data_IF_438007918300
#
_entry.id   IF_438007918300
#
_cell.length_a   1.000
_cell.length_b   1.000
_cell.length_c   1.000
_cell.angle_alpha   90.00
_cell.angle_beta   90.00
_cell.angle_gamma   90.00
#
_symmetry.space_group_name_H-M   'P 1'
#
loop_
_entity.id
_entity.type
_entity.pdbx_description
1 polymer ?
2 non-polymer ?
3 water ?
#
# COMPACT_ATOMS: atom_id res chain seq x y z
N UNK A 2 -23.65 1.57 20.83
CA UNK A 2 -24.36 1.38 19.51
C UNK A 2 -23.45 0.66 18.47
N UNK A 3 -24.05 0.15 17.39
CA UNK A 3 -23.34 -0.69 16.41
C UNK A 3 -22.28 -0.04 15.49
N UNK A 4 -21.12 -0.70 15.48
CA UNK A 4 -20.08 -0.45 14.53
C UNK A 4 -20.59 -1.20 13.30
N UNK A 5 -20.63 -0.49 12.18
CA UNK A 5 -21.09 -1.06 10.91
C UNK A 5 -19.91 -1.20 9.95
N UNK A 6 -19.89 -2.32 9.24
CA UNK A 6 -18.88 -2.55 8.21
C UNK A 6 -19.55 -2.71 6.87
N UNK A 7 -19.26 -1.79 5.92
CA UNK A 7 -19.67 -1.98 4.52
C UNK A 7 -18.70 -2.93 3.80
N UNK A 8 -19.24 -4.08 3.43
CA UNK A 8 -18.40 -5.30 3.33
C UNK A 8 -18.93 -6.36 2.33
N UNK A 9 -18.03 -7.24 1.91
CA UNK A 9 -18.39 -8.43 1.14
C UNK A 9 -17.40 -9.47 1.63
N UNK A 10 -17.88 -10.58 2.13
CA UNK A 10 -17.01 -11.56 2.73
C UNK A 10 -15.92 -12.12 1.80
N UNK A 11 -16.17 -12.14 0.50
CA UNK A 11 -15.10 -12.57 -0.42
C UNK A 11 -13.88 -11.63 -0.50
N UNK A 12 -14.08 -10.37 -0.17
CA UNK A 12 -13.03 -9.34 -0.24
C UNK A 12 -11.95 -9.53 0.87
N UNK A 13 -10.67 -9.68 0.47
CA UNK A 13 -9.61 -9.84 1.51
C UNK A 13 -9.53 -8.70 2.53
N UNK A 14 -9.44 -7.43 2.10
CA UNK A 14 -9.40 -6.42 3.13
C UNK A 14 -10.60 -6.38 4.10
N UNK A 15 -11.80 -6.83 3.69
CA UNK A 15 -12.96 -6.99 4.62
C UNK A 15 -12.69 -8.09 5.70
N UNK A 16 -12.12 -9.17 5.23
CA UNK A 16 -11.75 -10.26 6.11
C UNK A 16 -10.60 -9.86 7.10
N UNK A 17 -9.65 -9.01 6.68
CA UNK A 17 -8.62 -8.54 7.58
C UNK A 17 -9.32 -7.82 8.76
N UNK A 18 -10.31 -6.98 8.45
CA UNK A 18 -11.06 -6.25 9.44
C UNK A 18 -11.84 -7.25 10.30
N UNK A 19 -12.49 -8.24 9.68
CA UNK A 19 -13.25 -9.22 10.42
C UNK A 19 -12.34 -9.92 11.43
N UNK A 20 -11.13 -10.29 11.00
CA UNK A 20 -10.15 -10.91 11.93
C UNK A 20 -9.84 -10.03 13.13
N UNK A 21 -9.56 -8.76 12.85
CA UNK A 21 -9.24 -7.76 13.86
C UNK A 21 -10.42 -7.62 14.85
N UNK A 22 -11.66 -7.50 14.35
CA UNK A 22 -12.80 -7.39 15.21
C UNK A 22 -12.91 -8.60 16.14
N UNK A 23 -12.72 -9.80 15.61
CA UNK A 23 -12.71 -11.01 16.47
C UNK A 23 -11.61 -10.96 17.53
N UNK A 24 -10.40 -10.49 17.16
CA UNK A 24 -9.21 -10.47 18.05
C UNK A 24 -9.43 -9.50 19.23
N UNK A 25 -10.22 -8.48 18.99
CA UNK A 25 -10.59 -7.46 19.98
C UNK A 25 -11.89 -7.73 20.74
N UNK A 26 -12.61 -8.75 20.34
CA UNK A 26 -13.89 -9.14 20.92
C UNK A 26 -14.99 -8.19 20.53
N UNK A 27 -14.93 -7.60 19.35
CA UNK A 27 -15.94 -6.65 18.93
C UNK A 27 -16.96 -7.40 18.07
N UNK A 28 -18.21 -6.92 18.06
CA UNK A 28 -19.22 -7.46 17.12
C UNK A 28 -19.55 -6.47 16.00
N UNK A 29 -19.39 -6.89 14.77
CA UNK A 29 -19.65 -5.96 13.67
C UNK A 29 -21.01 -6.12 13.05
N UNK A 30 -21.70 -5.03 12.78
CA UNK A 30 -22.89 -5.19 11.96
C UNK A 30 -22.48 -5.07 10.49
N UNK A 31 -22.68 -6.13 9.72
CA UNK A 31 -22.22 -6.14 8.33
C UNK A 31 -23.28 -5.75 7.30
N UNK A 32 -22.96 -4.80 6.42
CA UNK A 32 -23.89 -4.36 5.39
C UNK A 32 -23.27 -4.69 4.03
N UNK A 33 -24.00 -5.43 3.19
CA UNK A 33 -23.41 -6.01 1.98
C UNK A 33 -23.25 -4.92 0.95
N UNK A 34 -22.06 -4.77 0.40
CA UNK A 34 -21.88 -3.97 -0.78
C UNK A 34 -21.54 -4.94 -1.90
N UNK A 35 -22.52 -5.29 -2.73
CA UNK A 35 -22.27 -6.26 -3.78
C UNK A 35 -21.55 -5.68 -5.04
N UNK A 36 -20.23 -5.78 -5.03
CA UNK A 36 -19.38 -5.30 -6.09
C UNK A 36 -19.80 -5.94 -7.44
N UNK A 37 -20.33 -7.16 -7.40
CA UNK A 37 -20.62 -7.85 -8.66
C UNK A 37 -21.83 -7.23 -9.39
N UNK A 38 -22.68 -6.53 -8.64
CA UNK A 38 -23.77 -5.78 -9.20
C UNK A 38 -23.53 -4.27 -9.13
N UNK A 39 -22.26 -3.87 -8.93
CA UNK A 39 -21.94 -2.44 -8.91
C UNK A 39 -22.54 -1.65 -7.74
N UNK A 40 -22.80 -2.28 -6.58
CA UNK A 40 -23.29 -1.53 -5.40
C UNK A 40 -22.37 -0.37 -5.02
N UNK A 41 -21.05 -0.62 -5.13
CA UNK A 41 -20.02 0.38 -4.82
C UNK A 41 -19.95 1.59 -5.74
N UNK A 42 -20.54 1.45 -6.93
CA UNK A 42 -20.58 2.56 -7.86
C UNK A 42 -21.79 3.46 -7.67
N UNK A 43 -22.70 3.07 -6.78
CA UNK A 43 -23.94 3.87 -6.54
C UNK A 43 -23.68 5.17 -5.75
N UNK A 44 -24.48 6.25 -6.00
CA UNK A 44 -24.13 7.54 -5.39
C UNK A 44 -24.12 7.51 -3.87
N UNK A 45 -25.02 6.68 -3.31
CA UNK A 45 -25.07 6.40 -1.88
C UNK A 45 -23.76 5.80 -1.31
N UNK A 46 -23.09 4.96 -2.07
CA UNK A 46 -21.81 4.44 -1.60
C UNK A 46 -20.66 5.41 -1.84
N UNK A 47 -20.64 6.07 -2.99
CA UNK A 47 -19.57 7.03 -3.34
C UNK A 47 -19.53 8.16 -2.31
N UNK A 48 -20.68 8.43 -1.69
CA UNK A 48 -20.76 9.48 -0.68
C UNK A 48 -19.93 9.07 0.54
N UNK A 49 -19.93 7.75 0.87
CA UNK A 49 -19.15 7.19 1.96
C UNK A 49 -17.62 7.13 1.69
N UNK A 50 -17.23 6.95 0.43
CA UNK A 50 -15.84 6.77 0.05
C UNK A 50 -15.69 7.19 -1.36
N UNK A 51 -15.07 8.35 -1.58
CA UNK A 51 -14.90 8.75 -2.97
C UNK A 51 -14.05 7.81 -3.83
N UNK A 52 -13.20 6.95 -3.23
CA UNK A 52 -12.45 5.93 -3.98
C UNK A 52 -13.34 4.70 -4.25
N UNK A 53 -14.57 4.75 -3.76
CA UNK A 53 -15.53 3.61 -3.90
C UNK A 53 -14.94 2.20 -3.72
N UNK A 54 -14.13 2.01 -2.66
CA UNK A 54 -13.73 0.65 -2.28
C UNK A 54 -14.38 0.21 -0.98
N UNK A 55 -14.45 -1.11 -0.77
CA UNK A 55 -14.71 -1.72 0.54
C UNK A 55 -13.36 -2.30 1.14
N UNK A 56 -13.18 -2.34 2.49
CA UNK A 56 -14.22 -2.05 3.51
C UNK A 56 -14.33 -0.56 3.78
N UNK A 57 -15.51 -0.16 4.24
CA UNK A 57 -15.71 1.15 4.98
C UNK A 57 -16.35 0.83 6.29
N UNK A 58 -15.81 1.45 7.34
CA UNK A 58 -16.35 1.34 8.70
C UNK A 58 -17.24 2.57 8.98
N UNK A 59 -18.42 2.29 9.56
CA UNK A 59 -19.21 3.33 10.17
C UNK A 59 -19.22 3.11 11.69
N UNK A 60 -18.51 3.96 12.43
CA UNK A 60 -18.53 3.89 13.90
C UNK A 60 -19.47 4.99 14.47
N UNK A 61 -20.79 4.71 14.50
CA UNK A 61 -21.73 5.64 15.12
C UNK A 61 -21.69 6.96 14.41
N UNK A 62 -21.65 6.91 13.10
CA UNK A 62 -21.61 8.11 12.32
C UNK A 62 -20.24 8.46 11.82
N UNK A 63 -19.21 7.95 12.47
CA UNK A 63 -17.85 8.26 12.02
C UNK A 63 -17.44 7.27 10.96
N UNK A 64 -17.05 7.82 9.80
CA UNK A 64 -16.76 7.03 8.66
C UNK A 64 -15.23 6.89 8.54
N UNK A 65 -14.78 5.64 8.51
CA UNK A 65 -13.37 5.35 8.42
C UNK A 65 -13.23 4.41 7.20
N UNK A 66 -12.51 4.85 6.17
CA UNK A 66 -12.29 4.04 4.97
C UNK A 66 -10.90 3.35 5.11
N UNK A 67 -10.72 2.22 4.41
CA UNK A 67 -9.42 1.60 4.04
C UNK A 67 -9.03 0.61 5.12
N UNK A 68 -8.93 -0.68 4.80
CA UNK A 68 -8.77 -1.77 5.81
C UNK A 68 -7.67 -1.51 6.90
N UNK A 69 -6.54 -0.92 6.49
CA UNK A 69 -5.36 -0.81 7.38
C UNK A 69 -5.62 0.31 8.36
N UNK A 70 -6.15 1.44 7.84
CA UNK A 70 -6.60 2.54 8.70
C UNK A 70 -7.69 2.07 9.66
N UNK A 71 -8.66 1.27 9.17
CA UNK A 71 -9.75 0.76 10.02
C UNK A 71 -9.19 -0.16 11.17
N UNK A 72 -8.34 -1.12 10.82
CA UNK A 72 -7.71 -2.00 11.88
C UNK A 72 -6.95 -1.19 12.96
N UNK A 73 -6.23 -0.15 12.52
CA UNK A 73 -5.54 0.67 13.47
C UNK A 73 -6.49 1.43 14.39
N UNK A 74 -7.46 2.05 13.73
CA UNK A 74 -8.47 2.79 14.40
C UNK A 74 -9.10 1.93 15.49
N UNK A 75 -9.51 0.71 15.11
CA UNK A 75 -10.23 -0.21 15.96
C UNK A 75 -9.37 -0.62 17.14
N UNK A 76 -8.09 -0.94 16.92
CA UNK A 76 -7.19 -1.30 18.03
C UNK A 76 -6.95 -0.08 18.96
N UNK A 77 -6.66 1.08 18.36
CA UNK A 77 -6.56 2.34 19.06
C UNK A 77 -7.76 2.68 19.96
N UNK A 78 -8.98 2.54 19.45
CA UNK A 78 -10.18 2.86 20.21
C UNK A 78 -10.52 1.72 21.20
N UNK A 79 -10.40 0.47 20.77
CA UNK A 79 -11.07 -0.64 21.51
C UNK A 79 -10.11 -1.66 22.11
N UNK A 80 -8.84 -1.51 21.85
CA UNK A 80 -7.88 -2.50 22.36
C UNK A 80 -7.70 -2.39 23.86
N UNK A 81 -7.70 -3.52 24.57
CA UNK A 81 -7.34 -3.43 25.97
C UNK A 81 -5.82 -3.33 26.19
N UNK A 82 -5.01 -3.96 25.33
CA UNK A 82 -3.57 -3.72 25.30
C UNK A 82 -3.11 -3.44 23.86
N UNK A 83 -1.79 -3.23 23.67
CA UNK A 83 -1.24 -2.78 22.38
C UNK A 83 -0.61 -3.91 21.54
N UNK A 84 -0.91 -5.15 21.90
CA UNK A 84 -0.20 -6.21 21.27
C UNK A 84 -0.49 -6.35 19.77
N UNK A 85 -1.73 -6.06 19.32
CA UNK A 85 -2.03 -6.12 17.89
C UNK A 85 -1.51 -4.92 17.09
N UNK A 86 -1.24 -3.81 17.77
CA UNK A 86 -0.70 -2.59 17.16
C UNK A 86 0.08 -1.74 18.20
N UNK A 87 1.41 -1.86 18.22
CA UNK A 87 2.20 -1.30 19.32
C UNK A 87 2.21 0.22 19.36
N UNK A 88 2.35 0.76 20.58
CA UNK A 88 2.63 2.13 20.82
C UNK A 88 4.10 2.50 20.60
N UNK A 89 5.02 1.61 20.99
CA UNK A 89 6.46 1.84 20.89
C UNK A 89 6.82 2.19 19.44
N UNK A 90 7.48 3.34 19.20
CA UNK A 90 7.76 3.78 17.80
C UNK A 90 8.50 2.80 16.87
N UNK A 91 9.54 2.14 17.37
CA UNK A 91 10.28 1.13 16.64
C UNK A 91 9.48 -0.13 16.35
N UNK A 92 8.93 -0.74 17.37
CA UNK A 92 8.06 -1.89 17.14
C UNK A 92 6.88 -1.59 16.18
N UNK A 93 6.20 -0.45 16.43
CA UNK A 93 5.17 0.04 15.51
C UNK A 93 5.71 0.28 14.09
N UNK A 94 6.92 0.84 13.93
CA UNK A 94 7.49 0.95 12.55
C UNK A 94 7.61 -0.41 11.81
N UNK A 95 7.98 -1.49 12.50
CA UNK A 95 7.98 -2.81 11.90
C UNK A 95 6.57 -3.31 11.46
N UNK A 96 5.51 -2.98 12.19
CA UNK A 96 4.12 -3.31 11.73
C UNK A 96 3.71 -2.45 10.50
N UNK A 97 4.00 -1.15 10.56
CA UNK A 97 3.63 -0.18 9.52
C UNK A 97 4.31 -0.57 8.25
N UNK A 98 5.57 -1.00 8.37
CA UNK A 98 6.27 -1.50 7.22
C UNK A 98 5.60 -2.78 6.60
N UNK A 99 5.20 -3.76 7.41
CA UNK A 99 4.46 -4.92 6.89
C UNK A 99 3.06 -4.54 6.27
N UNK A 100 2.29 -3.66 6.91
CA UNK A 100 1.02 -3.17 6.33
C UNK A 100 1.15 -2.59 4.93
N UNK A 101 2.16 -1.76 4.72
CA UNK A 101 2.46 -1.19 3.35
C UNK A 101 3.06 -2.16 2.41
N UNK A 102 3.70 -3.19 2.95
CA UNK A 102 4.03 -4.33 2.12
C UNK A 102 2.77 -5.11 1.73
N UNK A 103 1.82 -5.34 2.64
CA UNK A 103 0.55 -5.92 2.18
C UNK A 103 -0.24 -5.09 1.13
N UNK A 104 -0.49 -3.81 1.38
CA UNK A 104 -1.20 -2.98 0.39
C UNK A 104 -0.41 -2.82 -0.95
N UNK A 105 0.91 -2.55 -0.89
CA UNK A 105 1.67 -2.11 -2.06
C UNK A 105 2.17 -3.28 -2.88
N UNK A 106 2.29 -4.44 -2.20
CA UNK A 106 2.84 -5.66 -2.84
C UNK A 106 1.83 -6.82 -2.90
N UNK A 107 1.45 -7.41 -1.79
CA UNK A 107 0.58 -8.60 -1.81
C UNK A 107 -0.84 -8.34 -2.41
N UNK A 108 -1.56 -7.38 -1.86
CA UNK A 108 -2.83 -7.01 -2.43
C UNK A 108 -2.77 -6.41 -3.84
N UNK A 109 -1.86 -5.48 -4.12
CA UNK A 109 -1.91 -4.81 -5.43
C UNK A 109 -1.65 -5.82 -6.58
N UNK A 110 -0.78 -6.81 -6.33
CA UNK A 110 -0.46 -7.81 -7.34
C UNK A 110 -1.59 -8.86 -7.48
N UNK A 111 -2.24 -9.23 -6.39
CA UNK A 111 -3.42 -10.10 -6.40
C UNK A 111 -4.61 -9.48 -7.20
N UNK A 112 -4.94 -8.22 -6.89
CA UNK A 112 -5.86 -7.39 -7.70
C UNK A 112 -5.51 -7.16 -9.19
N UNK A 113 -4.24 -6.99 -9.50
CA UNK A 113 -3.70 -6.94 -10.90
C UNK A 113 -4.00 -8.27 -11.58
N UNK A 114 -4.18 -9.33 -10.78
CA UNK A 114 -4.56 -10.65 -11.35
C UNK A 114 -6.05 -10.90 -11.42
N UNK A 115 -6.79 -10.47 -10.40
CA UNK A 115 -8.22 -10.86 -10.19
C UNK A 115 -9.20 -9.96 -10.93
N UNK A 116 -8.83 -8.70 -10.99
CA UNK A 116 -9.79 -7.65 -11.35
C UNK A 116 -10.26 -7.81 -12.79
N UNK A 117 -9.31 -7.98 -13.69
CA UNK A 117 -9.56 -8.28 -15.08
C UNK A 117 -10.43 -9.52 -15.33
N UNK A 118 -10.32 -10.53 -14.48
CA UNK A 118 -11.19 -11.71 -14.55
C UNK A 118 -12.62 -11.43 -14.05
N UNK A 119 -12.74 -10.86 -12.85
CA UNK A 119 -14.01 -10.70 -12.22
C UNK A 119 -14.86 -9.63 -12.92
N UNK A 120 -14.23 -8.57 -13.42
CA UNK A 120 -14.99 -7.43 -13.97
C UNK A 120 -14.84 -7.13 -15.43
N UNK A 121 -13.80 -7.62 -16.08
CA UNK A 121 -13.49 -7.18 -17.44
C UNK A 121 -13.61 -8.32 -18.45
N UNK A 122 -14.11 -9.47 -17.99
CA UNK A 122 -14.42 -10.64 -18.84
C UNK A 122 -13.20 -11.40 -19.32
N UNK A 123 -12.06 -11.18 -18.65
CA UNK A 123 -10.82 -11.83 -19.09
C UNK A 123 -10.81 -13.28 -18.70
N UNK A 124 -10.31 -14.12 -19.62
CA UNK A 124 -10.18 -15.56 -19.37
C UNK A 124 -8.76 -15.99 -19.02
N UNK A 125 -7.77 -15.11 -19.16
CA UNK A 125 -6.34 -15.51 -18.88
C UNK A 125 -5.77 -14.86 -17.60
N UNK A 126 -4.62 -15.41 -17.15
CA UNK A 126 -3.73 -14.70 -16.20
C UNK A 126 -2.37 -14.52 -16.87
N UNK A 127 -2.15 -13.34 -17.48
CA UNK A 127 -0.85 -13.22 -18.16
C UNK A 127 0.37 -13.69 -17.33
N UNK A 128 1.36 -14.19 -18.07
CA UNK A 128 2.62 -14.63 -17.55
C UNK A 128 3.23 -13.66 -16.50
N UNK A 129 3.36 -12.39 -16.86
CA UNK A 129 3.98 -11.39 -15.97
C UNK A 129 3.22 -11.19 -14.65
N UNK A 130 1.89 -11.21 -14.72
CA UNK A 130 1.06 -11.22 -13.55
C UNK A 130 1.41 -12.40 -12.64
N UNK A 131 1.62 -13.58 -13.22
CA UNK A 131 1.97 -14.77 -12.40
C UNK A 131 3.31 -14.53 -11.75
N UNK A 132 4.24 -13.95 -12.51
CA UNK A 132 5.62 -13.66 -12.04
C UNK A 132 5.65 -12.61 -10.89
N UNK A 133 4.95 -11.48 -11.07
CA UNK A 133 4.68 -10.52 -9.94
C UNK A 133 4.22 -11.24 -8.68
N UNK A 134 3.19 -12.06 -8.81
CA UNK A 134 2.67 -12.82 -7.68
C UNK A 134 3.71 -13.76 -7.02
N UNK A 135 4.31 -14.68 -7.79
CA UNK A 135 5.36 -15.52 -7.29
C UNK A 135 6.44 -14.73 -6.59
N UNK A 136 6.83 -13.60 -7.19
CA UNK A 136 7.79 -12.73 -6.54
C UNK A 136 7.27 -12.14 -5.17
N UNK A 137 5.99 -11.86 -5.07
CA UNK A 137 5.42 -11.37 -3.83
C UNK A 137 5.58 -12.50 -2.77
N UNK A 138 5.38 -13.77 -3.17
CA UNK A 138 5.52 -14.90 -2.21
C UNK A 138 6.93 -14.98 -1.66
N UNK A 139 7.90 -14.74 -2.54
CA UNK A 139 9.30 -14.89 -2.18
C UNK A 139 9.71 -13.79 -1.21
N UNK A 140 9.22 -12.59 -1.46
CA UNK A 140 9.41 -11.46 -0.54
C UNK A 140 8.76 -11.69 0.82
N UNK A 141 7.54 -12.20 0.82
CA UNK A 141 6.92 -12.51 2.09
C UNK A 141 7.71 -13.59 2.88
N UNK A 142 8.03 -14.69 2.22
CA UNK A 142 8.86 -15.76 2.80
C UNK A 142 10.19 -15.19 3.42
N UNK A 143 10.91 -14.28 2.74
CA UNK A 143 12.16 -13.66 3.25
C UNK A 143 11.93 -12.69 4.44
N UNK A 144 10.71 -12.13 4.49
CA UNK A 144 10.29 -11.26 5.58
C UNK A 144 10.01 -12.02 6.88
N UNK A 145 9.51 -13.25 6.77
CA UNK A 145 9.14 -14.06 7.94
C UNK A 145 10.33 -14.70 8.69
N UNK A 146 11.29 -13.86 9.11
CA UNK A 146 12.41 -14.26 10.01
C UNK A 146 11.91 -14.70 11.42
N UNK A 147 10.92 -13.95 11.94
CA UNK A 147 10.19 -14.29 13.11
C UNK A 147 8.91 -15.12 12.84
N UNK A 148 8.25 -15.58 13.89
CA UNK A 148 7.00 -16.38 13.72
C UNK A 148 5.87 -15.62 12.98
N UNK A 149 5.86 -14.28 13.09
CA UNK A 149 4.81 -13.45 12.48
C UNK A 149 5.52 -12.37 11.65
N UNK A 150 4.75 -11.71 10.80
CA UNK A 150 5.32 -10.90 9.74
C UNK A 150 6.05 -9.71 10.32
N UNK A 151 5.60 -9.17 11.46
CA UNK A 151 6.27 -8.02 12.06
C UNK A 151 6.91 -8.31 13.42
N UNK A 152 7.10 -9.60 13.74
CA UNK A 152 8.05 -9.94 14.84
C UNK A 152 7.56 -11.19 15.50
N UNK A 153 7.97 -11.40 16.78
CA UNK A 153 7.63 -12.61 17.56
C UNK A 153 6.18 -12.68 18.01
N UNK A 154 5.51 -11.53 17.96
CA UNK A 154 4.11 -11.41 18.28
C UNK A 154 3.23 -11.16 17.04
N UNK A 155 2.10 -11.89 17.01
CA UNK A 155 0.96 -11.62 16.02
C UNK A 155 0.40 -10.18 16.07
N UNK A 156 0.39 -9.52 14.92
CA UNK A 156 -0.15 -8.19 14.97
C UNK A 156 -1.23 -8.03 13.91
N UNK A 157 -1.84 -6.84 13.78
CA UNK A 157 -2.76 -6.60 12.62
C UNK A 157 -2.12 -6.79 11.21
N UNK A 158 -0.80 -6.63 11.10
CA UNK A 158 -0.11 -6.97 9.83
C UNK A 158 -0.24 -8.46 9.42
N UNK A 159 -0.44 -9.38 10.36
CA UNK A 159 -0.73 -10.78 10.06
C UNK A 159 -2.08 -10.96 9.47
N UNK A 160 -3.07 -10.17 9.91
CA UNK A 160 -4.49 -10.34 9.43
C UNK A 160 -4.65 -9.88 8.00
N UNK A 161 -3.98 -8.78 7.71
CA UNK A 161 -3.92 -8.21 6.40
C UNK A 161 -3.19 -9.16 5.38
N UNK A 162 -2.08 -9.76 5.83
CA UNK A 162 -1.34 -10.63 4.99
C UNK A 162 -2.06 -11.91 4.68
N UNK A 163 -2.59 -12.61 5.70
CA UNK A 163 -3.27 -13.88 5.50
C UNK A 163 -4.57 -13.72 4.72
N UNK A 164 -5.34 -12.65 4.97
CA UNK A 164 -6.61 -12.44 4.20
C UNK A 164 -6.32 -12.50 2.68
N UNK A 165 -5.27 -11.83 2.24
CA UNK A 165 -4.82 -11.90 0.85
C UNK A 165 -4.19 -13.24 0.40
N UNK A 166 -3.17 -13.70 1.12
CA UNK A 166 -2.42 -14.90 0.77
C UNK A 166 -3.41 -16.05 0.72
N UNK A 167 -4.37 -16.08 1.64
CA UNK A 167 -5.39 -17.18 1.62
C UNK A 167 -6.28 -17.14 0.40
N UNK A 168 -6.26 -16.04 -0.36
CA UNK A 168 -7.16 -15.92 -1.50
C UNK A 168 -6.44 -16.24 -2.81
N UNK A 169 -5.27 -15.64 -2.98
CA UNK A 169 -4.42 -15.84 -4.13
C UNK A 169 -3.75 -17.22 -4.20
N UNK A 170 -3.49 -17.90 -3.08
CA UNK A 170 -2.86 -19.20 -3.23
C UNK A 170 -3.82 -20.24 -3.90
N UNK A 171 -5.09 -19.91 -3.96
CA UNK A 171 -6.07 -20.74 -4.67
C UNK A 171 -5.98 -20.67 -6.19
N UNK A 172 -5.30 -19.63 -6.68
CA UNK A 172 -5.26 -19.30 -8.06
C UNK A 172 -3.82 -19.41 -8.54
N UNK A 173 -2.87 -18.68 -7.95
CA UNK A 173 -1.45 -18.79 -8.34
C UNK A 173 -0.75 -19.69 -7.31
N UNK A 174 -0.29 -20.89 -7.70
CA UNK A 174 0.17 -21.90 -6.72
C UNK A 174 1.35 -21.40 -5.85
N UNK A 175 1.20 -21.57 -4.53
CA UNK A 175 2.21 -21.25 -3.54
C UNK A 175 2.85 -22.58 -3.21
N UNK A 176 4.03 -22.83 -3.77
CA UNK A 176 4.62 -24.16 -3.62
C UNK A 176 5.15 -24.36 -2.19
N UNK A 177 4.67 -25.40 -1.56
CA UNK A 177 5.11 -25.69 -0.21
C UNK A 177 6.63 -25.88 0.01
N UNK A 178 7.25 -26.65 -0.86
CA UNK A 178 8.64 -27.00 -0.65
C UNK A 178 9.49 -25.72 -0.75
N UNK A 179 9.02 -24.71 -1.47
CA UNK A 179 9.80 -23.48 -1.70
C UNK A 179 9.43 -22.36 -0.72
N UNK A 180 8.31 -22.53 -0.05
CA UNK A 180 7.89 -21.50 0.90
C UNK A 180 7.56 -22.13 2.30
N UNK A 181 8.56 -22.80 2.96
CA UNK A 181 8.16 -23.44 4.23
C UNK A 181 7.82 -22.45 5.38
N UNK A 182 8.36 -21.23 5.35
CA UNK A 182 8.05 -20.24 6.39
C UNK A 182 6.61 -19.72 6.30
N UNK A 183 6.16 -19.38 5.09
CA UNK A 183 4.74 -19.03 4.87
C UNK A 183 3.86 -20.18 5.33
N UNK A 184 4.19 -21.41 4.97
CA UNK A 184 3.32 -22.54 5.42
C UNK A 184 3.26 -22.70 6.94
N UNK A 185 4.38 -22.56 7.62
CA UNK A 185 4.37 -22.57 9.04
C UNK A 185 3.61 -21.34 9.64
N UNK A 186 3.79 -20.12 9.09
CA UNK A 186 3.01 -18.96 9.55
C UNK A 186 1.45 -19.19 9.38
N UNK A 187 1.01 -19.71 8.22
CA UNK A 187 -0.40 -20.10 8.01
C UNK A 187 -0.93 -21.03 9.11
N UNK A 188 -0.14 -22.04 9.46
CA UNK A 188 -0.57 -23.00 10.47
C UNK A 188 -0.72 -22.35 11.85
N UNK A 189 0.17 -21.41 12.22
CA UNK A 189 0.02 -20.56 13.42
C UNK A 189 -1.34 -19.85 13.43
N UNK A 190 -1.62 -19.07 12.38
CA UNK A 190 -2.92 -18.34 12.22
C UNK A 190 -4.18 -19.23 12.26
N UNK A 191 -4.12 -20.44 11.75
CA UNK A 191 -5.32 -21.27 11.64
C UNK A 191 -5.60 -21.90 12.99
N UNK A 192 -4.68 -21.73 13.92
CA UNK A 192 -4.96 -22.09 15.30
C UNK A 192 -5.98 -21.15 15.99
N UNK A 193 -6.11 -19.92 15.51
CA UNK A 193 -7.03 -19.00 16.13
C UNK A 193 -8.44 -19.56 16.13
N UNK A 194 -9.14 -19.49 17.27
CA UNK A 194 -10.47 -20.19 17.22
C UNK A 194 -11.53 -19.59 16.25
N UNK A 195 -11.32 -18.34 15.79
CA UNK A 195 -12.19 -17.59 14.88
C UNK A 195 -11.60 -17.47 13.46
N UNK A 196 -10.46 -18.14 13.23
CA UNK A 196 -9.91 -18.19 11.85
C UNK A 196 -10.91 -18.65 10.74
N UNK A 197 -11.57 -19.81 10.91
CA UNK A 197 -12.43 -20.30 9.80
C UNK A 197 -13.57 -19.30 9.48
N UNK A 198 -14.33 -18.90 10.52
CA UNK A 198 -15.46 -17.97 10.36
C UNK A 198 -15.00 -16.58 9.85
N UNK A 199 -13.89 -16.04 10.38
CA UNK A 199 -13.52 -14.71 10.00
C UNK A 199 -12.82 -14.60 8.65
N UNK A 200 -12.13 -15.67 8.23
CA UNK A 200 -11.22 -15.62 7.05
C UNK A 200 -11.18 -16.86 6.18
N UNK A 201 -10.97 -18.03 6.80
CA UNK A 201 -10.63 -19.22 6.00
C UNK A 201 -11.65 -19.49 4.86
N UNK A 202 -12.94 -19.56 5.19
CA UNK A 202 -13.96 -19.84 4.15
C UNK A 202 -14.00 -18.82 3.00
N UNK A 203 -13.93 -17.52 3.32
CA UNK A 203 -13.94 -16.43 2.33
C UNK A 203 -12.76 -16.48 1.38
N UNK A 204 -11.58 -16.77 1.94
CA UNK A 204 -10.32 -16.81 1.17
C UNK A 204 -10.34 -17.92 0.14
N UNK A 205 -10.63 -19.13 0.62
CA UNK A 205 -10.92 -20.30 -0.23
C UNK A 205 -12.01 -20.03 -1.29
N UNK A 206 -13.16 -19.49 -0.87
CA UNK A 206 -14.25 -19.17 -1.80
C UNK A 206 -13.92 -18.10 -2.87
N UNK A 207 -13.15 -17.06 -2.52
CA UNK A 207 -12.71 -16.11 -3.53
C UNK A 207 -11.81 -16.76 -4.58
N UNK A 208 -10.86 -17.59 -4.14
CA UNK A 208 -10.08 -18.46 -5.03
C UNK A 208 -10.95 -19.32 -6.00
N UNK A 209 -11.85 -20.14 -5.43
CA UNK A 209 -12.80 -20.84 -6.23
C UNK A 209 -13.56 -20.00 -7.26
N UNK A 210 -14.01 -18.83 -6.84
CA UNK A 210 -14.92 -18.04 -7.62
C UNK A 210 -14.11 -17.47 -8.79
N UNK A 211 -12.87 -17.04 -8.54
CA UNK A 211 -12.01 -16.53 -9.62
C UNK A 211 -11.81 -17.65 -10.74
N UNK A 212 -11.41 -18.83 -10.28
CA UNK A 212 -11.27 -20.02 -11.13
C UNK A 212 -12.54 -20.35 -11.91
N UNK A 213 -13.70 -20.21 -11.28
CA UNK A 213 -14.99 -20.40 -11.98
C UNK A 213 -15.34 -19.29 -12.98
N UNK A 214 -15.17 -18.03 -12.61
CA UNK A 214 -15.25 -16.88 -13.54
C UNK A 214 -14.32 -16.95 -14.74
N UNK A 215 -13.09 -17.38 -14.52
CA UNK A 215 -12.13 -17.50 -15.58
C UNK A 215 -12.63 -18.52 -16.62
N UNK A 216 -13.06 -19.69 -16.17
CA UNK A 216 -13.62 -20.72 -17.09
C UNK A 216 -14.90 -20.21 -17.84
N UNK A 217 -15.88 -19.73 -17.09
CA UNK A 217 -16.99 -19.02 -17.66
C UNK A 217 -16.57 -18.04 -18.78
N UNK A 218 -15.59 -17.14 -18.54
CA UNK A 218 -15.18 -16.11 -19.51
C UNK A 218 -14.52 -16.67 -20.80
N UNK A 219 -13.94 -17.87 -20.66
CA UNK A 219 -13.26 -18.63 -21.74
C UNK A 219 -14.21 -19.39 -22.67
N UNK A 220 -15.51 -19.35 -22.36
CA UNK A 220 -16.55 -20.02 -23.14
C UNK A 220 -17.13 -18.96 -24.03
N UNK A 221 -17.40 -17.84 -23.36
CA UNK A 221 -18.33 -16.76 -23.80
C UNK A 221 -18.36 -15.65 -22.72
N UNK B 1 23.84 12.22 19.10
CA UNK B 1 24.16 10.88 18.53
C UNK B 1 24.61 11.03 17.05
N UNK B 2 24.54 9.98 16.23
CA UNK B 2 24.90 10.13 14.79
C UNK B 2 23.73 10.65 13.98
N UNK B 3 24.05 11.50 13.00
CA UNK B 3 23.09 11.88 11.94
C UNK B 3 22.33 10.67 11.40
N UNK B 4 21.05 10.90 11.14
CA UNK B 4 20.24 9.90 10.50
C UNK B 4 20.83 9.58 9.14
N UNK B 5 20.78 8.31 8.79
CA UNK B 5 21.25 7.85 7.50
C UNK B 5 20.09 7.38 6.66
N UNK B 6 19.97 7.94 5.45
CA UNK B 6 19.10 7.34 4.43
C UNK B 6 19.84 6.63 3.29
N UNK B 7 19.63 5.32 3.20
CA UNK B 7 19.96 4.49 2.00
C UNK B 7 18.91 4.70 0.91
N UNK B 8 19.36 5.26 -0.21
CA UNK B 8 18.47 6.11 -1.00
C UNK B 8 18.98 6.41 -2.43
N UNK B 9 18.14 7.04 -3.26
CA UNK B 9 18.49 7.45 -4.60
C UNK B 9 17.49 8.53 -4.93
N UNK B 10 17.96 9.67 -5.39
CA UNK B 10 17.10 10.78 -5.58
C UNK B 10 16.07 10.55 -6.66
N UNK B 11 16.37 9.76 -7.68
CA UNK B 11 15.37 9.38 -8.65
C UNK B 11 14.13 8.57 -8.12
N UNK B 12 14.33 7.89 -7.01
CA UNK B 12 13.29 7.01 -6.42
C UNK B 12 12.21 7.86 -5.73
N UNK B 13 10.91 7.70 -6.16
CA UNK B 13 9.80 8.40 -5.51
C UNK B 13 9.61 8.17 -3.98
N UNK B 14 9.49 6.91 -3.51
CA UNK B 14 9.43 6.85 -2.07
C UNK B 14 10.65 7.47 -1.34
N UNK B 15 11.86 7.46 -1.96
CA UNK B 15 13.02 8.21 -1.32
C UNK B 15 12.79 9.73 -1.17
N UNK B 16 12.25 10.35 -2.24
CA UNK B 16 11.85 11.75 -2.21
C UNK B 16 10.78 12.16 -1.21
N UNK B 17 9.82 11.28 -0.96
CA UNK B 17 8.85 11.47 0.11
C UNK B 17 9.54 11.59 1.46
N UNK B 18 10.42 10.67 1.77
CA UNK B 18 11.23 10.78 2.98
C UNK B 18 12.10 12.05 3.04
N UNK B 19 12.72 12.41 1.92
CA UNK B 19 13.51 13.67 1.87
C UNK B 19 12.65 14.95 2.09
N UNK B 20 11.40 14.98 1.59
CA UNK B 20 10.49 16.09 1.88
C UNK B 20 10.11 16.07 3.34
N UNK B 21 9.82 14.90 3.88
CA UNK B 21 9.52 14.75 5.34
C UNK B 21 10.64 15.30 6.23
N UNK B 22 11.90 14.94 5.90
CA UNK B 22 13.07 15.41 6.61
C UNK B 22 13.14 16.91 6.59
N UNK B 23 13.01 17.51 5.41
CA UNK B 23 13.07 18.97 5.24
C UNK B 23 11.99 19.68 6.06
N UNK B 24 10.74 19.24 5.90
CA UNK B 24 9.63 19.66 6.76
C UNK B 24 9.95 19.61 8.29
N UNK B 25 10.64 18.55 8.74
CA UNK B 25 10.99 18.38 10.14
C UNK B 25 12.26 19.17 10.53
N UNK B 26 12.83 19.90 9.57
CA UNK B 26 14.17 20.46 9.74
C UNK B 26 15.18 19.45 10.25
N UNK B 27 15.17 18.25 9.68
CA UNK B 27 16.18 17.19 9.96
C UNK B 27 17.21 17.12 8.84
N UNK B 28 18.46 16.84 9.19
CA UNK B 28 19.46 16.63 8.16
C UNK B 28 19.66 15.12 7.93
N UNK B 29 19.63 14.71 6.67
CA UNK B 29 19.78 13.29 6.35
C UNK B 29 21.10 13.09 5.67
N UNK B 30 21.85 12.14 6.17
CA UNK B 30 23.02 11.64 5.49
C UNK B 30 22.60 10.58 4.44
N UNK B 31 22.79 10.92 3.16
CA UNK B 31 22.42 10.02 2.07
C UNK B 31 23.56 9.08 1.66
N UNK B 32 23.27 7.79 1.64
CA UNK B 32 24.16 6.79 1.07
C UNK B 32 23.51 6.23 -0.20
N UNK B 33 24.09 6.50 -1.35
CA UNK B 33 23.44 6.13 -2.60
C UNK B 33 23.32 4.63 -2.80
N UNK B 34 22.09 4.17 -3.01
CA UNK B 34 21.92 2.82 -3.46
C UNK B 34 21.45 2.94 -4.92
N UNK B 35 22.35 2.68 -5.85
CA UNK B 35 22.04 2.84 -7.28
C UNK B 35 21.40 1.58 -7.79
N UNK B 36 20.09 1.63 -7.98
CA UNK B 36 19.31 0.46 -8.45
C UNK B 36 19.73 -0.02 -9.87
N UNK B 37 20.16 0.93 -10.67
CA UNK B 37 20.54 0.77 -12.04
C UNK B 37 21.86 -0.01 -12.20
N UNK B 38 22.76 0.12 -11.23
CA UNK B 38 23.96 -0.72 -11.18
C UNK B 38 23.80 -1.79 -10.12
N UNK B 39 22.57 -2.05 -9.71
CA UNK B 39 22.18 -3.22 -8.91
C UNK B 39 22.49 -3.18 -7.43
N UNK B 40 22.64 -1.98 -6.87
CA UNK B 40 23.28 -1.85 -5.52
C UNK B 40 22.37 -2.42 -4.44
N UNK B 41 21.07 -2.39 -4.73
CA UNK B 41 20.05 -2.96 -3.81
C UNK B 41 20.04 -4.47 -3.64
N UNK B 42 20.68 -5.16 -4.57
CA UNK B 42 20.84 -6.61 -4.51
C UNK B 42 22.24 -7.01 -3.97
N UNK B 43 23.18 -6.06 -3.87
CA UNK B 43 24.51 -6.37 -3.31
C UNK B 43 24.32 -6.89 -1.85
N UNK B 44 25.22 -7.73 -1.34
CA UNK B 44 24.75 -8.51 -0.17
C UNK B 44 24.75 -7.83 1.23
N UNK B 45 25.47 -6.72 1.40
CA UNK B 45 25.36 -5.93 2.66
C UNK B 45 24.01 -5.29 2.80
N UNK B 46 23.53 -4.71 1.70
CA UNK B 46 22.20 -4.12 1.65
C UNK B 46 21.05 -5.12 1.93
N UNK B 47 21.16 -6.36 1.45
CA UNK B 47 20.16 -7.41 1.71
C UNK B 47 19.96 -7.76 3.20
N UNK B 48 21.03 -7.64 3.99
CA UNK B 48 20.97 -7.82 5.45
C UNK B 48 20.21 -6.69 6.14
N UNK B 49 20.30 -5.47 5.61
CA UNK B 49 19.50 -4.32 6.08
C UNK B 49 18.03 -4.51 5.72
N UNK B 50 17.77 -4.94 4.50
CA UNK B 50 16.41 -5.07 4.00
C UNK B 50 16.25 -6.35 3.15
N UNK B 51 15.64 -7.41 3.71
CA UNK B 51 15.32 -8.63 2.93
C UNK B 51 14.36 -8.44 1.73
N UNK B 52 13.58 -7.36 1.71
CA UNK B 52 12.75 -7.05 0.57
C UNK B 52 13.57 -6.29 -0.44
N UNK B 53 14.84 -6.01 -0.08
CA UNK B 53 15.75 -5.30 -0.98
C UNK B 53 15.15 -4.06 -1.74
N UNK B 54 14.40 -3.22 -1.03
CA UNK B 54 13.88 -1.97 -1.59
C UNK B 54 14.54 -0.76 -0.87
N UNK B 55 14.58 0.38 -1.54
CA UNK B 55 14.86 1.68 -0.90
C UNK B 55 13.52 2.50 -0.75
N UNK B 56 13.45 3.45 0.21
CA UNK B 56 14.47 3.87 1.21
C UNK B 56 14.55 2.91 2.39
N UNK B 57 15.72 2.94 3.04
CA UNK B 57 15.91 2.34 4.34
C UNK B 57 16.59 3.37 5.26
N UNK B 58 16.08 3.47 6.49
CA UNK B 58 16.60 4.40 7.47
C UNK B 58 17.49 3.70 8.47
N UNK B 59 18.63 4.34 8.72
CA UNK B 59 19.52 3.96 9.80
C UNK B 59 19.53 5.10 10.80
N UNK B 60 18.88 4.88 11.95
CA UNK B 60 18.87 5.83 13.03
C UNK B 60 19.72 5.21 14.16
N UNK B 61 21.05 5.53 14.17
CA UNK B 61 21.96 5.09 15.22
C UNK B 61 21.84 3.61 15.58
N UNK B 62 21.62 2.78 14.58
CA UNK B 62 21.57 1.32 14.72
C UNK B 62 20.18 0.75 14.67
N UNK B 63 19.15 1.60 14.82
CA UNK B 63 17.76 1.20 14.57
C UNK B 63 17.52 1.30 13.07
N UNK B 64 17.14 0.19 12.46
CA UNK B 64 16.92 0.11 11.02
C UNK B 64 15.42 0.21 10.77
N UNK B 65 15.02 1.15 9.93
CA UNK B 65 13.57 1.27 9.56
C UNK B 65 13.47 1.16 8.06
N UNK B 66 12.73 0.17 7.57
CA UNK B 66 12.45 -0.02 6.12
C UNK B 66 11.10 0.59 5.74
N UNK B 67 10.94 0.97 4.47
CA UNK B 67 9.63 1.41 3.89
C UNK B 67 9.29 2.88 4.16
N UNK B 68 9.15 3.65 3.08
CA UNK B 68 8.98 5.08 3.13
C UNK B 68 7.88 5.50 4.11
N UNK B 69 6.70 4.86 4.12
CA UNK B 69 5.61 5.40 4.94
C UNK B 69 5.88 5.13 6.40
N UNK B 70 6.45 3.96 6.71
CA UNK B 70 6.95 3.65 8.09
C UNK B 70 8.07 4.61 8.55
N UNK B 71 9.03 4.84 7.68
CA UNK B 71 10.08 5.84 7.90
C UNK B 71 9.50 7.24 8.23
N UNK B 72 8.59 7.78 7.42
CA UNK B 72 8.01 9.10 7.66
C UNK B 72 7.22 9.15 8.93
N UNK B 73 6.42 8.12 9.21
CA UNK B 73 5.72 8.07 10.51
C UNK B 73 6.71 8.07 11.68
N UNK B 74 7.75 7.26 11.57
CA UNK B 74 8.80 7.13 12.60
C UNK B 74 9.46 8.47 12.86
N UNK B 75 9.83 9.17 11.78
CA UNK B 75 10.46 10.48 11.93
C UNK B 75 9.62 11.55 12.59
N UNK B 76 8.34 11.64 12.20
CA UNK B 76 7.40 12.62 12.81
C UNK B 76 7.18 12.26 14.28
N UNK B 77 6.90 10.99 14.55
CA UNK B 77 6.61 10.58 15.91
C UNK B 77 7.81 10.94 16.79
N UNK B 78 9.00 10.55 16.39
CA UNK B 78 10.17 10.69 17.21
C UNK B 78 10.78 12.09 17.15
N UNK B 79 10.75 12.72 15.98
CA UNK B 79 11.41 14.00 15.83
C UNK B 79 10.54 15.24 15.57
N UNK B 80 9.24 15.05 15.39
CA UNK B 80 8.29 16.13 15.26
C UNK B 80 8.08 16.95 16.53
N UNK B 81 7.85 18.24 16.34
CA UNK B 81 7.66 19.09 17.48
C UNK B 81 6.18 19.16 17.76
N UNK B 82 5.37 18.86 16.76
CA UNK B 82 3.94 18.77 16.90
C UNK B 82 3.52 17.62 16.00
N UNK B 83 2.21 17.38 15.88
CA UNK B 83 1.81 16.33 14.96
C UNK B 83 1.06 16.85 13.70
N UNK B 84 1.52 18.00 13.22
CA UNK B 84 0.83 18.56 12.05
C UNK B 84 1.03 17.70 10.80
N UNK B 85 2.18 17.04 10.68
CA UNK B 85 2.49 16.19 9.51
C UNK B 85 1.91 14.79 9.72
N UNK B 86 1.63 14.41 10.96
CA UNK B 86 1.02 13.10 11.22
C UNK B 86 0.15 13.15 12.48
N UNK B 87 -1.17 13.43 12.32
CA UNK B 87 -2.13 13.71 13.39
C UNK B 87 -2.10 12.58 14.48
N UNK B 88 -2.24 12.98 15.75
CA UNK B 88 -2.41 12.05 16.83
C UNK B 88 -3.90 11.80 17.15
N UNK B 89 -4.82 12.62 16.69
CA UNK B 89 -6.25 12.29 16.82
C UNK B 89 -6.65 10.99 16.08
N UNK B 90 -7.24 9.98 16.79
CA UNK B 90 -7.49 8.73 16.04
C UNK B 90 -8.23 8.94 14.66
N UNK B 91 -9.19 9.85 14.57
CA UNK B 91 -9.98 10.00 13.35
C UNK B 91 -9.24 10.74 12.27
N UNK B 92 -8.59 11.86 12.56
CA UNK B 92 -7.82 12.53 11.55
C UNK B 92 -6.58 11.70 11.15
N UNK B 93 -6.00 10.96 12.08
CA UNK B 93 -4.93 10.01 11.73
C UNK B 93 -5.40 8.88 10.75
N UNK B 94 -6.62 8.39 10.94
CA UNK B 94 -7.24 7.39 10.04
C UNK B 94 -7.34 7.95 8.61
N UNK B 95 -7.68 9.24 8.47
CA UNK B 95 -7.77 9.89 7.15
C UNK B 95 -6.37 9.92 6.51
N UNK B 96 -5.34 10.25 7.30
CA UNK B 96 -3.96 10.11 6.81
C UNK B 96 -3.55 8.66 6.48
N UNK B 97 -3.84 7.72 7.37
CA UNK B 97 -3.49 6.32 7.16
C UNK B 97 -4.16 5.80 5.91
N UNK B 98 -5.43 6.15 5.68
CA UNK B 98 -6.11 5.69 4.47
C UNK B 98 -5.46 6.28 3.22
N UNK B 99 -5.04 7.54 3.27
CA UNK B 99 -4.36 8.17 2.13
C UNK B 99 -2.94 7.55 1.85
N UNK B 100 -2.18 7.23 2.90
CA UNK B 100 -0.90 6.47 2.73
C UNK B 100 -1.01 5.10 2.04
N UNK B 101 -1.99 4.28 2.44
CA UNK B 101 -2.29 3.07 1.74
C UNK B 101 -2.85 3.24 0.30
N UNK B 102 -3.56 4.35 0.06
CA UNK B 102 -3.98 4.68 -1.29
C UNK B 102 -2.70 4.89 -2.09
N UNK B 103 -1.74 5.61 -1.53
CA UNK B 103 -0.54 5.89 -2.28
C UNK B 103 0.24 4.61 -2.54
N UNK B 104 0.35 3.72 -1.55
CA UNK B 104 1.17 2.51 -1.77
C UNK B 104 0.43 1.43 -2.61
N UNK B 105 -0.84 1.14 -2.28
CA UNK B 105 -1.63 0.14 -3.02
C UNK B 105 -2.19 0.57 -4.38
N UNK B 106 -2.28 1.87 -4.66
CA UNK B 106 -2.90 2.35 -5.90
C UNK B 106 -1.90 3.22 -6.71
N UNK B 107 -1.45 4.32 -6.14
CA UNK B 107 -0.69 5.29 -6.97
C UNK B 107 0.68 4.72 -7.32
N UNK B 108 1.46 4.37 -6.29
CA UNK B 108 2.80 3.82 -6.50
C UNK B 108 2.80 2.43 -7.21
N UNK B 109 2.01 1.45 -6.72
CA UNK B 109 1.80 0.16 -7.39
C UNK B 109 1.55 0.24 -8.90
N UNK B 110 0.63 1.11 -9.30
CA UNK B 110 0.29 1.24 -10.69
C UNK B 110 1.38 1.87 -11.48
N UNK B 111 2.00 2.93 -10.94
CA UNK B 111 3.24 3.47 -11.50
C UNK B 111 4.34 2.38 -11.68
N UNK B 112 4.65 1.64 -10.62
CA UNK B 112 5.62 0.58 -10.70
C UNK B 112 5.23 -0.46 -11.79
N UNK B 113 3.94 -0.83 -11.88
CA UNK B 113 3.48 -1.80 -12.92
C UNK B 113 3.80 -1.31 -14.33
N UNK B 114 3.86 0.01 -14.49
CA UNK B 114 4.28 0.66 -15.75
C UNK B 114 5.78 0.86 -15.94
N UNK B 115 6.49 1.30 -14.88
CA UNK B 115 7.89 1.69 -15.01
C UNK B 115 8.82 0.48 -15.00
N UNK B 116 8.51 -0.53 -14.16
CA UNK B 116 9.51 -1.58 -13.82
C UNK B 116 9.82 -2.45 -15.02
N UNK B 117 8.80 -2.91 -15.72
CA UNK B 117 8.99 -3.66 -16.94
C UNK B 117 9.90 -2.91 -17.99
N UNK B 118 9.91 -1.57 -17.99
CA UNK B 118 10.79 -0.76 -18.85
C UNK B 118 12.22 -0.59 -18.29
N UNK B 119 12.32 -0.20 -17.01
CA UNK B 119 13.61 0.11 -16.40
C UNK B 119 14.45 -1.15 -16.12
N UNK B 120 13.76 -2.25 -15.85
CA UNK B 120 14.37 -3.45 -15.32
C UNK B 120 14.18 -4.73 -16.15
N UNK B 121 13.07 -4.80 -16.89
CA UNK B 121 12.77 -6.01 -17.68
C UNK B 121 12.97 -5.79 -19.21
N UNK B 122 13.41 -4.61 -19.60
CA UNK B 122 13.78 -4.35 -20.95
C UNK B 122 12.69 -4.16 -21.98
N UNK B 123 11.47 -3.86 -21.55
CA UNK B 123 10.36 -3.64 -22.49
C UNK B 123 10.35 -2.24 -23.12
N UNK B 124 9.68 -2.10 -24.25
CA UNK B 124 9.71 -0.85 -25.01
C UNK B 124 8.35 -0.23 -25.29
N UNK B 125 7.32 -0.73 -24.59
CA UNK B 125 5.96 -0.25 -24.76
C UNK B 125 5.32 0.10 -23.43
N UNK B 126 4.21 0.84 -23.49
CA UNK B 126 3.25 0.96 -22.39
C UNK B 126 1.86 0.52 -22.91
N UNK B 127 1.44 -0.70 -22.50
CA UNK B 127 0.23 -1.35 -22.98
C UNK B 127 -1.01 -0.48 -22.73
N UNK B 128 -2.07 -0.65 -23.49
CA UNK B 128 -3.31 0.10 -23.28
C UNK B 128 -3.87 0.00 -21.85
N UNK B 129 -3.82 -1.18 -21.25
CA UNK B 129 -4.41 -1.41 -19.91
C UNK B 129 -3.70 -0.70 -18.75
N UNK B 130 -2.38 -0.76 -18.75
CA UNK B 130 -1.50 0.04 -17.90
C UNK B 130 -1.80 1.54 -17.92
N UNK B 131 -2.12 2.08 -19.11
CA UNK B 131 -2.39 3.49 -19.27
C UNK B 131 -3.69 3.78 -18.53
N UNK B 132 -4.67 2.90 -18.78
CA UNK B 132 -6.00 3.06 -18.20
C UNK B 132 -6.00 2.88 -16.69
N UNK B 133 -5.21 1.91 -16.20
CA UNK B 133 -4.99 1.71 -14.75
C UNK B 133 -4.45 2.97 -14.05
N UNK B 134 -3.35 3.50 -14.58
CA UNK B 134 -2.80 4.79 -14.13
C UNK B 134 -3.79 5.95 -14.23
N UNK B 135 -4.44 6.11 -15.39
CA UNK B 135 -5.34 7.26 -15.54
C UNK B 135 -6.51 7.15 -14.55
N UNK B 136 -6.97 5.92 -14.31
CA UNK B 136 -7.96 5.67 -13.26
C UNK B 136 -7.46 6.09 -11.87
N UNK B 137 -6.20 5.79 -11.58
CA UNK B 137 -5.59 6.28 -10.34
C UNK B 137 -5.61 7.84 -10.26
N UNK B 138 -5.27 8.55 -11.36
CA UNK B 138 -5.36 10.04 -11.33
C UNK B 138 -6.73 10.56 -10.94
N UNK B 139 -7.75 9.96 -11.51
CA UNK B 139 -9.16 10.23 -11.27
C UNK B 139 -9.55 9.96 -9.79
N UNK B 140 -9.11 8.81 -9.23
CA UNK B 140 -9.29 8.55 -7.77
C UNK B 140 -8.65 9.62 -6.86
N UNK B 141 -7.42 10.03 -7.19
CA UNK B 141 -6.74 11.12 -6.47
C UNK B 141 -7.56 12.40 -6.58
N UNK B 142 -8.04 12.74 -7.79
CA UNK B 142 -8.87 13.97 -8.00
C UNK B 142 -10.15 13.97 -7.06
N UNK B 143 -10.88 12.86 -7.09
CA UNK B 143 -12.06 12.64 -6.24
C UNK B 143 -11.78 12.68 -4.76
N UNK B 144 -10.54 12.37 -4.37
CA UNK B 144 -10.14 12.34 -2.94
C UNK B 144 -9.82 13.75 -2.44
N UNK B 145 -9.33 14.58 -3.35
CA UNK B 145 -8.92 15.94 -3.03
C UNK B 145 -10.10 16.89 -2.83
N UNK B 146 -11.03 16.48 -1.99
CA UNK B 146 -12.18 17.37 -1.66
C UNK B 146 -11.72 18.59 -0.85
N UNK B 147 -10.54 18.50 -0.21
CA UNK B 147 -9.95 19.56 0.61
C UNK B 147 -8.69 20.03 -0.11
N UNK B 148 -7.97 20.98 0.46
CA UNK B 148 -6.76 21.52 -0.17
C UNK B 148 -5.65 20.48 -0.29
N UNK B 149 -5.56 19.60 0.72
CA UNK B 149 -4.58 18.54 0.75
C UNK B 149 -5.29 17.21 0.73
N UNK B 150 -4.49 16.17 0.56
CA UNK B 150 -4.97 14.86 0.26
C UNK B 150 -5.75 14.22 1.44
N UNK B 151 -5.30 14.49 2.66
CA UNK B 151 -5.90 13.90 3.85
C UNK B 151 -6.56 14.98 4.75
N UNK B 152 -6.79 16.18 4.22
CA UNK B 152 -7.58 17.21 4.92
C UNK B 152 -7.14 18.63 4.55
N UNK B 153 -7.45 19.63 5.41
CA UNK B 153 -7.22 21.07 5.05
C UNK B 153 -5.79 21.48 5.26
N UNK B 154 -5.02 20.53 5.78
CA UNK B 154 -3.66 20.72 6.22
C UNK B 154 -2.73 19.70 5.55
N UNK B 155 -1.54 20.14 5.18
CA UNK B 155 -0.50 19.28 4.60
C UNK B 155 0.02 18.21 5.59
N UNK B 156 0.09 16.97 5.12
CA UNK B 156 0.61 15.86 5.93
C UNK B 156 1.64 15.04 5.13
N UNK B 157 2.31 14.10 5.79
CA UNK B 157 3.17 13.18 5.07
C UNK B 157 2.41 12.50 3.89
N UNK B 158 1.08 12.31 3.94
CA UNK B 158 0.38 11.71 2.80
C UNK B 158 0.48 12.59 1.54
N UNK B 159 0.58 13.91 1.72
CA UNK B 159 0.92 14.74 0.54
C UNK B 159 2.25 14.51 -0.12
N UNK B 160 3.27 14.25 0.69
CA UNK B 160 4.60 13.91 0.24
C UNK B 160 4.70 12.57 -0.50
N UNK B 161 4.04 11.51 -0.01
CA UNK B 161 3.95 10.25 -0.76
C UNK B 161 3.30 10.48 -2.12
N UNK B 162 2.12 11.10 -2.08
CA UNK B 162 1.36 11.38 -3.28
C UNK B 162 2.13 12.20 -4.31
N UNK B 163 2.74 13.31 -3.92
CA UNK B 163 3.39 14.13 -4.96
C UNK B 163 4.66 13.46 -5.51
N UNK B 164 5.34 12.65 -4.67
CA UNK B 164 6.59 12.01 -5.12
C UNK B 164 6.27 11.04 -6.28
N UNK B 165 5.11 10.40 -6.20
CA UNK B 165 4.69 9.49 -7.22
C UNK B 165 4.12 10.23 -8.41
N UNK B 166 3.17 11.12 -8.19
CA UNK B 166 2.50 11.84 -9.27
C UNK B 166 3.47 12.66 -10.10
N UNK B 167 4.46 13.25 -9.46
CA UNK B 167 5.43 14.07 -10.19
C UNK B 167 6.34 13.18 -11.08
N UNK B 168 6.37 11.88 -10.81
CA UNK B 168 7.20 10.99 -11.62
C UNK B 168 6.38 10.49 -12.81
N UNK B 169 5.19 9.93 -12.53
CA UNK B 169 4.32 9.27 -13.54
C UNK B 169 3.64 10.25 -14.55
N UNK B 170 3.33 11.47 -14.13
CA UNK B 170 2.74 12.58 -14.94
C UNK B 170 3.40 12.86 -16.29
N UNK B 171 4.72 12.72 -16.34
CA UNK B 171 5.46 12.93 -17.56
C UNK B 171 5.64 11.73 -18.48
N UNK B 172 4.99 10.62 -18.12
CA UNK B 172 4.92 9.43 -18.94
C UNK B 172 3.47 9.16 -19.32
N UNK B 173 2.60 8.96 -18.32
CA UNK B 173 1.15 8.86 -18.56
C UNK B 173 0.50 10.24 -18.30
N UNK B 174 0.16 10.99 -19.38
CA UNK B 174 -0.15 12.40 -19.15
C UNK B 174 -1.38 12.59 -18.26
N UNK B 175 -1.21 13.53 -17.32
CA UNK B 175 -2.25 14.03 -16.44
C UNK B 175 -2.79 15.36 -17.03
N UNK B 176 -3.89 15.26 -17.78
CA UNK B 176 -4.46 16.40 -18.50
C UNK B 176 -5.16 17.37 -17.53
N UNK B 177 -4.81 18.63 -17.67
CA UNK B 177 -5.11 19.68 -16.72
C UNK B 177 -6.63 19.91 -16.48
N UNK B 178 -7.43 19.69 -17.51
CA UNK B 178 -8.82 20.07 -17.46
C UNK B 178 -9.64 18.91 -16.92
N UNK B 179 -9.14 17.68 -17.03
CA UNK B 179 -9.86 16.55 -16.39
C UNK B 179 -9.52 16.56 -14.90
N UNK B 180 -8.42 17.27 -14.56
CA UNK B 180 -7.83 17.20 -13.22
C UNK B 180 -7.53 18.58 -12.57
N UNK B 181 -8.57 19.44 -12.43
CA UNK B 181 -8.25 20.78 -11.82
C UNK B 181 -7.86 20.69 -10.33
N UNK B 182 -8.35 19.69 -9.62
CA UNK B 182 -7.99 19.63 -8.19
C UNK B 182 -6.53 19.24 -7.97
N UNK B 183 -6.00 18.25 -8.72
CA UNK B 183 -4.59 17.82 -8.66
C UNK B 183 -3.70 19.02 -9.02
N UNK B 184 -4.08 19.73 -10.07
CA UNK B 184 -3.32 20.87 -10.54
C UNK B 184 -3.15 22.00 -9.48
N UNK B 185 -4.26 22.47 -8.95
CA UNK B 185 -4.32 23.33 -7.78
C UNK B 185 -3.46 22.79 -6.55
N UNK B 186 -3.57 21.50 -6.27
CA UNK B 186 -2.78 20.86 -5.19
C UNK B 186 -1.27 20.87 -5.43
N UNK B 187 -0.83 20.54 -6.64
CA UNK B 187 0.58 20.63 -7.03
C UNK B 187 1.15 22.04 -6.74
N UNK B 188 0.38 23.04 -7.16
CA UNK B 188 0.64 24.46 -6.93
C UNK B 188 0.91 24.79 -5.49
N UNK B 189 0.08 24.26 -4.59
CA UNK B 189 0.28 24.42 -3.15
C UNK B 189 1.63 23.90 -2.73
N UNK B 190 1.95 22.68 -3.12
CA UNK B 190 3.18 22.05 -2.67
C UNK B 190 4.40 22.72 -3.26
N UNK B 191 4.29 23.23 -4.49
CA UNK B 191 5.35 24.01 -5.11
C UNK B 191 5.71 25.31 -4.36
N UNK B 192 4.81 25.79 -3.53
CA UNK B 192 5.05 27.00 -2.74
C UNK B 192 6.07 26.71 -1.65
N UNK B 193 6.16 25.46 -1.19
CA UNK B 193 7.19 25.10 -0.21
C UNK B 193 8.58 25.55 -0.70
N UNK B 194 9.44 26.07 0.23
CA UNK B 194 10.82 26.47 -0.15
C UNK B 194 11.70 25.32 -0.66
N UNK B 195 11.52 24.12 -0.10
CA UNK B 195 12.33 22.92 -0.45
C UNK B 195 11.74 21.97 -1.51
N UNK B 196 10.60 22.31 -2.11
CA UNK B 196 9.91 21.39 -3.02
C UNK B 196 10.74 20.94 -4.24
N UNK B 197 11.17 21.88 -5.10
CA UNK B 197 11.99 21.56 -6.30
C UNK B 197 13.21 20.70 -5.93
N UNK B 198 13.93 21.15 -4.91
CA UNK B 198 15.10 20.49 -4.40
C UNK B 198 14.92 19.05 -3.84
N UNK B 199 13.84 18.79 -3.11
CA UNK B 199 13.68 17.51 -2.43
C UNK B 199 12.83 16.53 -3.22
N UNK B 200 12.09 17.03 -4.22
CA UNK B 200 11.20 16.25 -5.09
C UNK B 200 10.97 16.69 -6.56
N UNK B 201 10.61 17.95 -6.79
CA UNK B 201 10.22 18.40 -8.09
C UNK B 201 11.03 17.88 -9.27
N UNK B 202 12.30 18.25 -9.32
CA UNK B 202 13.16 17.84 -10.38
C UNK B 202 13.45 16.35 -10.47
N UNK B 203 13.61 15.66 -9.33
CA UNK B 203 13.89 14.18 -9.34
C UNK B 203 12.73 13.40 -9.96
N UNK B 204 11.50 13.91 -9.73
CA UNK B 204 10.26 13.42 -10.36
C UNK B 204 10.25 13.60 -11.89
N UNK B 205 10.46 14.85 -12.34
CA UNK B 205 10.62 15.19 -13.76
C UNK B 205 11.61 14.25 -14.50
N UNK B 206 12.81 14.15 -13.92
CA UNK B 206 13.94 13.33 -14.40
C UNK B 206 13.68 11.83 -14.44
N UNK B 207 12.93 11.31 -13.46
CA UNK B 207 12.51 9.91 -13.46
C UNK B 207 11.53 9.68 -14.66
N UNK B 208 10.56 10.58 -14.88
CA UNK B 208 9.65 10.46 -16.01
C UNK B 208 10.44 10.47 -17.33
N UNK B 209 11.28 11.49 -17.51
CA UNK B 209 12.20 11.57 -18.65
C UNK B 209 13.06 10.31 -18.88
N UNK B 210 13.60 9.76 -17.80
CA UNK B 210 14.47 8.60 -17.88
C UNK B 210 13.74 7.34 -18.38
N UNK B 211 12.48 7.19 -18.00
CA UNK B 211 11.69 6.04 -18.39
C UNK B 211 11.37 6.06 -19.91
N UNK B 212 10.97 7.23 -20.40
CA UNK B 212 10.79 7.45 -21.86
C UNK B 212 12.10 7.22 -22.66
N UNK B 213 13.22 7.70 -22.12
CA UNK B 213 14.54 7.53 -22.73
C UNK B 213 14.98 6.05 -22.81
N UNK B 214 14.88 5.33 -21.69
CA UNK B 214 15.21 3.90 -21.60
C UNK B 214 14.25 2.99 -22.43
N UNK B 215 13.07 3.54 -22.73
CA UNK B 215 12.02 2.88 -23.49
C UNK B 215 12.25 2.94 -25.03
N UNK B 216 12.67 4.10 -25.54
CA UNK B 216 13.18 4.21 -26.91
C UNK B 216 14.44 3.35 -27.06
N UNK B 217 15.29 3.38 -26.06
CA UNK B 217 16.51 2.57 -26.03
C UNK B 217 16.23 1.05 -25.99
N UNK B 218 15.06 0.66 -25.46
CA UNK B 218 14.63 -0.75 -25.44
C UNK B 218 13.90 -1.16 -26.71
N UNK B 219 13.36 -0.22 -27.48
CA UNK B 219 12.68 -0.56 -28.73
C UNK B 219 13.66 -0.71 -29.89
#
# INVERSE_FOLDING_TARGET
MSNLVLYTLHLSPPCRAVELTAKALGLELEQKTINLLTGDHLKPEFVKLNPQHTIPVLDDNGTIITESHAIMIYLVTKYGKDDSLYPKDPVKQARVNSALHFESGVLFARMRFIFERILFFGKSDIPEDRVEYVQKSYELLEDTLVDDFVAGPTMTIADFSCISTISSIMGVVPLEQSKHPRIYAWIDRLKQLPYYEEANGGGGTDLGKFVLAKKEENAKA
MSNLVLYTLHLSPPCRAVELTAKALGLELEQKTINLLTGDHLKPEFVKLNPQHTIPVLDDNGTIITESHAIMIYLVTKYGKDDSLYPKDPVKQARVNSALHFESGVLFARMRFIFERILFFGKSDIPEDRVEYVQKSYELLEDTLVDDFVAGPTMTIADFSCISTISSIMGVVPLEQSKHPRIYAWIDRLKQLPYYEEANGGGGTDLGKFVLAKKEENAKA
#
